data_IF_636842108474
#
_entry.id   IF_636842108474
#
_cell.length_a   1.000
_cell.length_b   1.000
_cell.length_c   1.000
_cell.angle_alpha   90.00
_cell.angle_beta   90.00
_cell.angle_gamma   90.00
#
_symmetry.space_group_name_H-M   'P 1'
#
loop_
_entity.id
_entity.type
_entity.pdbx_description
1 polymer ?
#
# COMPACT_ATOMS: atom_id res chain seq x y z
N UNK A 1 -76.33 65.93 28.16
CA UNK A 1 -75.20 65.97 27.03
C UNK A 1 -73.85 67.24 27.25
N UNK A 2 -73.02 66.21 27.21
CA UNK A 2 -71.73 67.28 28.21
C UNK A 2 -71.69 67.77 29.29
N UNK A 3 -70.49 68.04 30.16
CA UNK A 3 -69.29 67.50 29.30
C UNK A 3 -68.64 67.30 30.90
N UNK A 4 -67.48 66.03 31.20
CA UNK A 4 -66.46 66.48 31.80
C UNK A 4 -64.59 66.92 31.79
N UNK A 5 -64.30 66.93 33.19
CA UNK A 5 -63.24 67.73 33.38
C UNK A 5 -61.97 67.62 32.01
N UNK A 6 -61.19 69.04 31.95
CA UNK A 6 -59.89 69.55 32.23
C UNK A 6 -59.07 69.50 32.86
N UNK A 7 -57.64 69.45 33.05
CA UNK A 7 -56.92 68.58 32.68
C UNK A 7 -55.82 69.01 34.19
N UNK A 8 -55.05 68.27 35.22
CA UNK A 8 -53.74 68.43 35.89
C UNK A 8 -53.39 66.99 36.62
N UNK A 9 -52.23 66.54 35.92
CA UNK A 9 -51.02 66.61 36.08
C UNK A 9 -50.05 66.10 37.12
N UNK A 10 -49.76 65.45 37.13
CA UNK A 10 -48.13 64.83 37.93
C UNK A 10 -47.69 63.61 37.64
N UNK A 11 -46.26 63.43 36.90
CA UNK A 11 -45.46 62.62 36.78
C UNK A 11 -44.81 62.34 37.75
N UNK A 12 -44.46 60.69 38.40
CA UNK A 12 -43.54 60.06 38.89
C UNK A 12 -42.88 58.92 37.70
N UNK A 13 -41.83 59.71 37.28
CA UNK A 13 -40.72 58.54 36.62
C UNK A 13 -40.30 57.25 37.54
N UNK A 14 -40.58 56.19 37.36
CA UNK A 14 -39.60 54.52 37.71
C UNK A 14 -39.19 54.46 36.67
N UNK A 15 -37.42 54.75 37.41
CA UNK A 15 -36.64 53.71 36.82
C UNK A 15 -36.35 52.39 36.88
N UNK A 16 -36.89 51.62 35.91
CA UNK A 16 -36.56 49.99 36.26
C UNK A 16 -35.23 49.72 35.70
N UNK A 17 -34.43 49.21 36.58
CA UNK A 17 -33.05 48.69 36.08
C UNK A 17 -33.40 47.37 35.98
N UNK A 18 -33.31 47.48 34.35
CA UNK A 18 -33.72 45.84 33.69
C UNK A 18 -32.21 45.12 34.06
N UNK A 19 -32.47 44.14 34.81
CA UNK A 19 -30.93 42.96 35.28
C UNK A 19 -31.09 42.28 33.98
N UNK A 20 -30.49 42.24 33.07
CA UNK A 20 -30.51 41.32 32.20
C UNK A 20 -29.13 40.00 32.78
N UNK A 21 -29.94 39.13 32.80
CA UNK A 21 -29.46 37.81 33.06
C UNK A 21 -28.87 36.96 32.01
N UNK A 22 -27.89 37.07 31.44
CA UNK A 22 -27.24 36.71 30.61
C UNK A 22 -27.56 34.80 30.89
N UNK A 23 -28.41 34.27 30.02
CA UNK A 23 -28.78 32.98 29.46
C UNK A 23 -27.72 32.66 28.90
N UNK A 24 -26.97 31.64 29.43
CA UNK A 24 -25.91 31.27 28.56
C UNK A 24 -26.26 30.43 27.41
N UNK A 25 -25.94 30.92 26.61
CA UNK A 25 -25.95 29.85 25.49
C UNK A 25 -24.85 28.53 25.94
N UNK A 26 -25.10 27.53 26.35
CA UNK A 26 -24.18 26.65 25.85
C UNK A 26 -23.54 26.50 24.44
N UNK A 27 -23.08 26.71 23.88
CA UNK A 27 -22.17 26.54 23.13
C UNK A 27 -22.37 25.08 22.26
N UNK A 28 -23.45 24.82 21.95
CA UNK A 28 -23.20 23.52 20.62
C UNK A 28 -22.00 24.08 19.75
N UNK A 29 -21.24 23.80 20.40
CA UNK A 29 -19.65 23.57 19.16
C UNK A 29 -20.84 22.59 18.28
N UNK A 30 -20.23 23.02 16.91
CA UNK A 30 -20.50 22.20 15.89
C UNK A 30 -19.52 21.00 16.21
N UNK A 31 -20.34 19.89 16.55
CA UNK A 31 -19.17 18.21 17.02
C UNK A 31 -19.13 18.49 14.98
N UNK A 32 -18.36 18.20 15.05
CA UNK A 32 -18.00 17.77 13.48
C UNK A 32 -17.36 16.15 13.70
N UNK A 33 -18.67 15.95 12.99
CA UNK A 33 -18.91 14.72 12.28
C UNK A 33 -17.64 14.16 11.34
N UNK A 34 -16.66 13.61 11.79
CA UNK A 34 -15.69 13.31 10.92
C UNK A 34 -16.88 12.76 10.00
N UNK A 35 -16.23 13.10 8.46
CA UNK A 35 -17.00 12.12 7.64
C UNK A 35 -16.47 10.69 8.11
N UNK A 36 -16.90 9.55 8.08
CA UNK A 36 -16.96 7.84 8.39
C UNK A 36 -15.76 7.59 7.39
N UNK A 37 -14.57 8.20 7.33
CA UNK A 37 -13.33 8.07 7.00
C UNK A 37 -13.48 6.64 7.06
N UNK A 38 -12.74 5.71 6.53
CA UNK A 38 -12.23 4.08 6.25
C UNK A 38 -10.41 4.30 6.28
N UNK A 39 -10.53 3.22 7.45
CA UNK A 39 -9.23 3.00 7.69
C UNK A 39 -8.23 2.89 6.89
N UNK A 40 -8.53 2.05 5.37
CA UNK A 40 -7.61 2.10 4.31
C UNK A 40 -8.76 2.45 3.19
N UNK A 41 -7.89 2.82 2.23
CA UNK A 41 -8.94 2.96 0.85
C UNK A 41 -7.88 2.54 -0.27
N UNK A 42 -8.39 1.54 -1.17
CA UNK A 42 -8.24 0.84 -2.14
C UNK A 42 -8.38 1.83 -3.72
N UNK A 43 -7.02 2.42 -4.15
CA UNK A 43 -7.47 3.31 -5.27
C UNK A 43 -6.95 2.33 -6.89
N UNK A 44 -7.85 2.16 -6.92
CA UNK A 44 -7.40 0.90 -8.10
C UNK A 44 -7.74 1.53 -9.80
N UNK A 45 -6.60 0.82 -10.63
CA UNK A 45 -6.96 1.44 -11.78
C UNK A 45 -7.40 -0.12 -12.80
N UNK A 46 -8.50 -0.16 -13.52
CA UNK A 46 -8.39 -1.43 -14.01
C UNK A 46 -8.03 -1.77 -15.28
N UNK A 47 -7.87 -2.79 -15.89
CA UNK A 47 -7.14 -3.04 -17.09
C UNK A 47 -8.09 -2.51 -18.45
N UNK A 48 -7.26 -2.52 -19.39
CA UNK A 48 -7.62 -2.32 -20.79
C UNK A 48 -9.14 -2.96 -21.46
N UNK A 49 -10.14 -2.04 -21.59
CA UNK A 49 -11.44 -2.45 -21.90
C UNK A 49 -12.60 -3.25 -20.88
N UNK A 50 -11.81 -2.90 -19.47
CA UNK A 50 -12.87 -3.65 -18.31
C UNK A 50 -14.06 -2.37 -17.99
N UNK A 51 -15.02 -2.42 -17.95
CA UNK A 51 -16.16 -1.46 -17.90
C UNK A 51 -15.47 -1.06 -16.54
N UNK A 52 -16.08 0.50 -16.43
CA UNK A 52 -16.28 1.37 -14.79
C UNK A 52 -16.04 0.37 -13.60
N UNK A 53 -15.46 0.78 -13.19
CA UNK A 53 -15.03 0.26 -11.56
C UNK A 53 -13.47 -0.18 -11.86
N UNK A 54 -13.66 -1.14 -10.82
CA UNK A 54 -12.09 -2.09 -9.84
C UNK A 54 -11.43 -3.00 -11.28
N UNK A 55 -12.41 -3.33 -11.70
CA UNK A 55 -12.22 -4.73 -12.99
C UNK A 55 -11.75 -6.09 -11.76
N UNK A 56 -11.62 -7.17 -12.66
CA UNK A 56 -11.66 -8.31 -12.37
C UNK A 56 -10.85 -8.73 -11.18
N UNK A 57 -9.33 -8.12 -11.38
CA UNK A 57 -8.16 -8.71 -10.79
C UNK A 57 -8.40 -7.58 -9.22
N UNK A 58 -8.75 -6.23 -9.58
CA UNK A 58 -9.17 -5.33 -8.29
C UNK A 58 -10.20 -5.68 -7.57
N UNK A 59 -10.98 -6.48 -8.48
CA UNK A 59 -12.28 -7.14 -7.00
C UNK A 59 -11.50 -7.86 -5.94
N UNK A 60 -11.22 -9.01 -7.15
CA UNK A 60 -10.40 -9.95 -5.87
C UNK A 60 -9.26 -9.88 -5.92
N UNK A 61 -8.58 -8.76 -5.55
CA UNK A 61 -7.52 -8.16 -4.70
C UNK A 61 -8.42 -7.57 -3.26
N UNK A 62 -9.11 -6.74 -3.68
CA UNK A 62 -10.10 -6.24 -2.27
C UNK A 62 -10.84 -7.16 -1.57
N UNK A 63 -11.37 -7.88 -2.40
CA UNK A 63 -12.31 -8.85 -1.63
C UNK A 63 -10.94 -9.87 -0.50
N UNK A 64 -10.18 -10.46 -0.74
CA UNK A 64 -8.91 -10.82 -0.57
C UNK A 64 -7.97 -10.32 0.40
N UNK A 65 -8.09 -9.02 0.11
CA UNK A 65 -7.47 -7.91 1.51
C UNK A 65 -8.28 -7.69 2.16
N UNK A 66 -10.12 -7.84 2.25
CA UNK A 66 -10.69 -7.48 3.53
C UNK A 66 -10.88 -8.86 4.14
N UNK A 67 -10.71 -10.13 3.84
CA UNK A 67 -10.63 -10.89 4.42
C UNK A 67 -9.31 -11.22 5.56
N UNK A 68 -8.36 -11.01 4.88
CA UNK A 68 -7.21 -10.84 5.65
C UNK A 68 -6.91 -9.68 6.36
N UNK A 69 -7.62 -8.76 6.88
CA UNK A 69 -7.88 -7.35 7.49
C UNK A 69 -9.26 -7.47 8.53
N UNK A 70 -9.60 -8.31 8.50
CA UNK A 70 -10.68 -8.30 9.95
C UNK A 70 -10.33 -7.30 11.32
N UNK A 71 -11.92 -6.53 10.74
CA UNK A 71 -12.02 -5.20 12.01
C UNK A 71 -11.01 -4.26 10.74
N UNK A 72 -10.95 -3.80 9.79
CA UNK A 72 -10.23 -2.87 8.87
C UNK A 72 -11.87 -2.41 8.27
N UNK A 73 -12.59 -0.97 8.04
CA UNK A 73 -13.35 -0.78 7.09
C UNK A 73 -12.15 -0.24 5.88
N UNK A 74 -12.50 -1.13 4.63
CA UNK A 74 -11.63 -0.48 3.62
C UNK A 74 -12.87 -0.22 2.79
N UNK A 75 -12.32 0.77 2.61
CA UNK A 75 -13.00 1.89 1.19
C UNK A 75 -12.50 1.47 -0.35
N UNK A 76 -13.24 1.85 -1.40
CA UNK A 76 -12.15 1.37 -2.55
C UNK A 76 -13.03 2.74 -3.25
N UNK A 77 -11.91 3.19 -3.97
CA UNK A 77 -12.13 4.20 -5.02
C UNK A 77 -11.97 3.84 -6.76
N UNK A 78 -12.35 3.27 -7.19
CA UNK A 78 -12.10 3.41 -8.90
C UNK A 78 -11.75 3.99 -9.96
N UNK A 79 -10.69 4.04 -10.52
CA UNK A 79 -9.61 5.06 -10.92
C UNK A 79 -10.71 5.49 -12.63
N UNK A 80 -10.97 6.77 -12.03
CA UNK A 80 -11.95 7.41 -13.39
C UNK A 80 -11.68 7.81 -14.86
N UNK A 81 -11.16 6.89 -15.21
CA UNK A 81 -10.33 6.79 -16.65
C UNK A 81 -10.81 5.86 -17.73
N UNK A 82 -10.79 6.43 -18.91
CA UNK A 82 -11.28 5.48 -20.00
C UNK A 82 -11.16 4.06 -20.46
N UNK A 83 -10.03 4.01 -19.88
CA UNK A 83 -9.24 2.27 -20.03
C UNK A 83 -9.24 1.83 -22.09
N UNK A 84 -9.06 2.98 -22.08
CA UNK A 84 -9.21 2.67 -23.94
C UNK A 84 -7.80 1.65 -24.55
N UNK A 85 -8.25 1.12 -25.56
CA UNK A 85 -7.29 0.13 -26.28
C UNK A 85 -5.94 0.99 -26.96
N UNK A 86 -6.09 2.24 -26.87
CA UNK A 86 -5.03 3.69 -27.24
C UNK A 86 -3.89 3.39 -26.48
N UNK A 87 -4.70 3.05 -24.93
CA UNK A 87 -3.39 3.33 -24.06
C UNK A 87 -2.37 4.72 -23.75
N UNK A 88 -3.45 5.52 -24.97
CA UNK A 88 -3.13 7.23 -24.44
C UNK A 88 -3.48 8.01 -23.10
N UNK A 89 -4.22 7.11 -22.47
CA UNK A 89 -4.81 7.50 -21.14
C UNK A 89 -4.08 7.27 -19.78
N UNK A 90 -2.89 6.95 -20.04
CA UNK A 90 -2.06 6.55 -18.70
C UNK A 90 -1.93 7.87 -18.03
N UNK A 91 -1.69 8.79 -18.84
CA UNK A 91 -1.75 10.28 -18.24
C UNK A 91 -3.22 10.90 -17.38
N UNK A 92 -4.27 10.32 -17.72
CA UNK A 92 -5.72 10.56 -17.43
C UNK A 92 -5.56 9.92 -16.17
N UNK A 93 -5.77 8.78 -16.19
CA UNK A 93 -5.67 8.22 -15.17
C UNK A 93 -4.80 8.40 -13.63
N UNK A 94 -3.66 8.65 -14.16
CA UNK A 94 -2.41 9.06 -13.13
C UNK A 94 -3.15 10.28 -12.26
N UNK A 95 -3.37 11.41 -13.16
CA UNK A 95 -4.03 12.41 -12.79
C UNK A 95 -5.21 12.50 -11.73
N UNK A 96 -6.55 11.32 -12.21
CA UNK A 96 -7.47 11.04 -11.39
C UNK A 96 -6.68 10.59 -10.07
N UNK A 97 -5.94 9.59 -10.32
CA UNK A 97 -5.06 9.11 -8.82
C UNK A 97 -4.66 10.32 -7.98
N UNK A 98 -3.54 10.83 -8.54
CA UNK A 98 -2.94 12.36 -7.83
C UNK A 98 -4.64 13.24 -7.35
N UNK A 99 -4.91 13.53 -7.92
CA UNK A 99 -6.33 14.04 -7.70
C UNK A 99 -7.14 13.39 -6.27
N UNK A 100 -7.40 12.24 -6.28
CA UNK A 100 -8.10 11.84 -5.51
C UNK A 100 -7.25 11.30 -4.02
N UNK A 101 -6.09 11.23 -4.67
CA UNK A 101 -5.03 11.15 -3.03
C UNK A 101 -5.35 12.58 -2.16
N UNK A 102 -5.44 13.49 -2.93
CA UNK A 102 -4.97 15.03 -2.42
C UNK A 102 -6.58 15.35 -1.89
N UNK A 103 -7.40 14.63 -2.08
CA UNK A 103 -8.40 15.07 -1.73
C UNK A 103 -8.59 14.05 -0.42
N UNK A 104 -8.29 12.73 -0.29
CA UNK A 104 -8.02 12.17 0.90
C UNK A 104 -7.01 12.42 1.94
N UNK A 105 -5.87 12.75 1.17
CA UNK A 105 -5.40 13.49 2.64
C UNK A 105 -5.99 14.78 3.19
N UNK A 106 -6.75 15.36 2.28
CA UNK A 106 -7.65 17.08 2.70
C UNK A 106 -8.78 16.11 3.98
N UNK A 107 -9.45 15.54 3.86
CA UNK A 107 -10.42 15.18 4.16
C UNK A 107 -10.68 13.81 5.19
N UNK A 108 -9.52 13.44 4.69
CA UNK A 108 -9.20 11.96 5.84
C UNK A 108 -8.24 11.64 6.00
N UNK A 109 -7.27 12.63 6.45
CA UNK A 109 -5.61 12.35 6.61
C UNK A 109 -5.29 11.07 7.17
N UNK A 110 -6.17 10.47 8.09
CA UNK A 110 -5.56 9.39 8.91
C UNK A 110 -5.88 8.00 8.14
N UNK A 111 -6.65 8.08 6.90
CA UNK A 111 -6.93 7.18 6.30
C UNK A 111 -5.38 6.41 5.14
N UNK A 112 -5.40 5.27 5.29
CA UNK A 112 -4.26 4.83 4.18
C UNK A 112 -4.58 4.30 3.10
N UNK A 113 -3.96 4.72 2.12
CA UNK A 113 -4.17 4.31 0.60
C UNK A 113 -3.06 3.49 0.17
N UNK A 114 -4.28 2.11 -0.44
CA UNK A 114 -3.00 1.47 -1.25
C UNK A 114 -3.47 1.72 -2.72
N UNK A 115 -2.30 2.19 -3.82
CA UNK A 115 -2.54 2.33 -4.82
C UNK A 115 -2.43 0.81 -5.72
N UNK A 116 -3.26 0.76 -6.62
CA UNK A 116 -3.54 -0.65 -7.14
C UNK A 116 -3.64 -0.72 -8.42
N UNK A 117 -2.93 -1.34 -9.23
CA UNK A 117 -3.70 -1.51 -11.06
C UNK A 117 -2.68 -2.80 -11.93
N UNK A 118 -3.75 -2.87 -12.73
CA UNK A 118 -3.78 -4.06 -13.47
C UNK A 118 -3.44 -3.54 -15.04
N UNK A 119 -2.62 -4.63 -15.91
CA UNK A 119 -2.54 -3.94 -17.58
C UNK A 119 -2.17 -2.95 -17.26
N UNK A 120 -2.98 -2.37 -18.45
CA UNK A 120 -2.84 -0.63 -18.16
C UNK A 120 -3.30 0.40 -17.40
N UNK A 121 -3.76 -0.49 -15.71
CA UNK A 121 -3.59 -0.06 -15.05
C UNK A 121 -2.67 -0.01 -14.01
N UNK A 122 -1.71 -1.06 -14.00
CA UNK A 122 -0.31 -0.73 -14.07
C UNK A 122 0.49 0.34 -14.11
N UNK A 123 0.33 0.27 -15.51
CA UNK A 123 1.18 1.54 -16.01
C UNK A 123 0.56 2.93 -15.78
N UNK A 124 -1.12 3.05 -15.60
CA UNK A 124 -1.10 4.36 -14.26
C UNK A 124 -0.27 4.46 -13.09
N UNK A 125 -0.37 3.48 -12.52
CA UNK A 125 0.28 3.45 -10.88
C UNK A 125 2.03 3.56 -11.17
N UNK A 126 2.85 2.53 -12.76
CA UNK A 126 3.62 3.37 -12.43
C UNK A 126 3.84 5.07 -12.90
N UNK A 127 3.02 5.68 -13.65
CA UNK A 127 3.09 6.90 -13.61
C UNK A 127 3.36 7.64 -12.40
N UNK A 128 2.36 7.58 -12.01
CA UNK A 128 1.97 7.53 -10.20
C UNK A 128 2.92 7.77 -9.70
N UNK A 129 4.37 6.56 -9.88
CA UNK A 129 5.37 5.90 -8.93
C UNK A 129 6.49 6.69 -9.38
N UNK A 130 6.38 7.77 -10.50
CA UNK A 130 7.51 7.83 -10.96
C UNK A 130 8.50 6.76 -12.13
N UNK A 131 7.78 5.55 -12.06
CA UNK A 131 8.79 4.59 -13.20
C UNK A 131 8.49 5.12 -14.32
N UNK A 132 9.59 4.84 -15.34
CA UNK A 132 9.80 5.42 -16.35
C UNK A 132 9.19 4.25 -17.38
N UNK A 133 7.74 4.35 -18.20
CA UNK A 133 7.50 3.73 -19.03
C UNK A 133 7.71 4.25 -20.61
N UNK A 134 9.11 3.48 -21.08
CA UNK A 134 8.36 3.54 -22.77
C UNK A 134 9.75 4.57 -22.98
N UNK A 135 10.18 5.59 -21.74
CA UNK A 135 11.07 6.90 -22.63
C UNK A 135 9.74 7.68 -22.86
N UNK A 136 8.32 7.79 -22.40
CA UNK A 136 7.18 8.61 -22.68
C UNK A 136 6.76 9.18 -21.56
N UNK A 137 6.22 10.56 -21.20
CA UNK A 137 6.24 10.99 -19.83
C UNK A 137 4.41 11.43 -20.17
N UNK A 138 3.81 10.71 -19.67
CA UNK A 138 1.89 10.24 -20.26
C UNK A 138 1.69 11.31 -19.02
N UNK A 139 1.88 11.60 -17.58
CA UNK A 139 1.20 12.27 -16.99
C UNK A 139 2.15 12.78 -15.88
N UNK A 140 2.06 13.26 -14.54
CA UNK A 140 2.81 14.31 -13.51
C UNK A 140 2.84 12.41 -12.69
N UNK A 141 3.69 12.15 -11.72
CA UNK A 141 3.24 11.59 -10.74
C UNK A 141 3.06 12.03 -9.19
N UNK A 142 2.77 11.41 -8.12
CA UNK A 142 2.31 12.13 -6.89
C UNK A 142 3.56 12.64 -6.29
N UNK A 143 3.35 13.94 -6.03
CA UNK A 143 4.04 14.74 -5.34
C UNK A 143 4.41 14.01 -4.20
N UNK A 144 5.40 14.17 -3.60
CA UNK A 144 6.38 13.51 -2.89
C UNK A 144 5.85 14.24 -1.26
N UNK A 145 5.56 14.93 -1.31
CA UNK A 145 4.55 15.31 0.26
C UNK A 145 3.31 14.45 0.30
N UNK A 146 2.61 13.47 -0.45
CA UNK A 146 1.69 12.69 -0.32
C UNK A 146 2.07 11.14 -0.16
N UNK A 147 3.37 11.41 -0.28
CA UNK A 147 3.89 9.87 -0.41
C UNK A 147 3.78 8.85 0.74
N UNK A 148 3.63 9.63 1.77
CA UNK A 148 3.20 8.88 3.26
C UNK A 148 1.93 8.61 3.54
N UNK A 149 0.96 9.46 2.79
CA UNK A 149 -0.79 9.06 2.86
C UNK A 149 -0.84 7.59 2.25
N UNK A 150 0.43 6.92 1.20
CA UNK A 150 0.03 5.65 0.90
C UNK A 150 1.01 4.45 1.89
N UNK A 151 0.31 3.66 2.20
CA UNK A 151 0.93 2.88 3.00
C UNK A 151 1.06 1.66 1.99
N UNK A 152 0.78 1.27 0.77
CA UNK A 152 1.12 -0.02 -0.37
C UNK A 152 0.88 0.39 -1.87
N UNK A 153 1.62 -0.37 -2.73
CA UNK A 153 1.33 -0.34 -4.05
C UNK A 153 1.21 -1.47 -4.22
N UNK A 154 0.35 -2.12 -4.83
CA UNK A 154 0.35 -3.53 -5.81
C UNK A 154 0.01 -3.81 -6.63
N UNK A 155 0.95 -3.98 -8.18
CA UNK A 155 0.79 -3.64 -9.57
C UNK A 155 0.53 -5.32 -10.03
N UNK A 156 -0.24 -5.71 -11.06
CA UNK A 156 -0.08 -6.61 -11.72
C UNK A 156 -0.30 -6.70 -13.11
N UNK A 157 0.20 -7.66 -14.26
CA UNK A 157 0.86 -7.58 -15.30
C UNK A 157 1.68 -6.53 -15.77
N UNK A 158 2.31 -5.89 -15.02
CA UNK A 158 2.85 -4.65 -15.56
C UNK A 158 4.12 -4.45 -16.47
N UNK A 159 3.99 -3.64 -17.95
CA UNK A 159 4.73 -3.52 -18.50
C UNK A 159 5.75 -3.75 -18.15
N UNK A 160 6.39 -2.62 -17.05
CA UNK A 160 7.18 -2.00 -17.07
C UNK A 160 8.92 -3.54 -16.98
N UNK A 161 8.24 -4.43 -16.27
CA UNK A 161 8.94 -5.88 -16.18
C UNK A 161 9.26 -5.97 -17.12
N UNK A 162 9.06 -6.09 -18.68
CA UNK A 162 9.08 -6.11 -20.05
C UNK A 162 10.20 -5.62 -20.81
N UNK A 163 10.75 -4.50 -19.74
CA UNK A 163 11.91 -3.75 -20.09
C UNK A 163 13.01 -3.60 -19.31
N UNK A 164 12.63 -4.81 -18.07
CA UNK A 164 13.92 -5.41 -17.39
C UNK A 164 13.82 -4.39 -16.13
N UNK A 165 12.91 -3.90 -15.96
CA UNK A 165 12.46 -2.62 -14.82
C UNK A 165 11.22 -3.38 -13.84
N UNK A 166 10.94 -2.54 -12.76
CA UNK A 166 9.99 -3.30 -12.14
C UNK A 166 9.44 -1.80 -11.07
N UNK A 167 8.00 -1.56 -10.48
CA UNK A 167 7.68 -0.63 -9.85
C UNK A 167 8.99 -0.72 -8.40
N UNK A 168 9.04 -2.02 -8.27
CA UNK A 168 9.78 -2.43 -6.72
C UNK A 168 11.10 -1.79 -7.00
N UNK A 169 11.70 -1.69 -8.04
CA UNK A 169 12.56 -1.20 -8.19
C UNK A 169 13.53 0.04 -8.78
N UNK A 170 12.41 -0.07 -9.71
CA UNK A 170 12.77 1.89 -10.13
C UNK A 170 11.69 2.81 -9.18
N UNK A 171 10.96 2.41 -8.58
CA UNK A 171 10.15 3.62 -7.54
C UNK A 171 11.02 4.46 -6.49
N UNK A 172 11.68 5.38 -6.17
CA UNK A 172 12.24 5.67 -5.37
C UNK A 172 11.26 5.84 -4.28
N UNK A 173 10.09 6.58 -4.56
CA UNK A 173 9.16 6.96 -3.10
C UNK A 173 8.21 5.68 -2.49
N UNK A 174 7.98 4.31 -3.36
CA UNK A 174 7.09 3.47 -3.21
C UNK A 174 8.17 1.83 -3.42
N UNK A 175 9.09 1.80 -4.06
CA UNK A 175 9.76 0.49 -4.13
C UNK A 175 9.57 -0.56 -2.93
N UNK A 176 10.00 0.37 -1.86
CA UNK A 176 10.04 -0.41 -0.24
C UNK A 176 8.81 -1.01 0.22
N UNK A 177 7.51 -0.04 -0.54
CA UNK A 177 5.86 -0.72 -0.05
C UNK A 177 5.40 -0.99 -1.70
N UNK A 178 6.30 -1.75 -1.88
CA UNK A 178 5.32 -2.17 -3.67
C UNK A 178 5.32 -3.51 -3.75
N UNK A 179 4.62 -3.83 -4.50
CA UNK A 179 4.60 -5.61 -4.98
C UNK A 179 4.31 -5.70 -5.80
N UNK A 180 5.01 -5.86 -7.00
CA UNK A 180 4.75 -5.89 -8.90
C UNK A 180 5.19 -7.36 -8.91
N UNK A 181 3.64 -8.27 -9.49
CA UNK A 181 3.48 -9.37 -9.92
C UNK A 181 3.16 -9.40 -11.26
N UNK A 182 4.15 -10.15 -12.07
CA UNK A 182 4.08 -10.92 -13.24
C UNK A 182 3.84 -12.50 -13.39
N UNK A 183 2.31 -12.91 -13.77
CA UNK A 183 2.14 -14.15 -14.42
C UNK A 183 3.76 -15.08 -14.97
N UNK A 184 4.04 -15.84 -14.65
CA UNK A 184 5.51 -16.51 -15.67
C UNK A 184 4.87 -16.54 -17.04
N UNK A 185 3.92 -16.97 -17.74
CA UNK A 185 2.98 -17.06 -18.69
C UNK A 185 3.05 -15.54 -19.35
N UNK A 186 2.34 -14.18 -18.81
CA UNK A 186 1.96 -13.33 -19.36
C UNK A 186 2.90 -12.66 -20.26
N UNK A 187 2.41 -12.57 -21.63
CA UNK A 187 3.42 -11.85 -22.67
C UNK A 187 3.35 -9.94 -22.39
N UNK A 188 2.47 -9.45 -21.75
CA UNK A 188 2.40 -7.93 -21.57
C UNK A 188 4.01 -7.81 -20.30
N UNK A 189 4.11 -8.54 -19.38
CA UNK A 189 5.31 -8.49 -18.47
C UNK A 189 6.47 -9.50 -19.06
N UNK A 190 6.18 -10.08 -19.59
CA UNK A 190 7.59 -10.87 -19.98
C UNK A 190 7.36 -10.51 -21.49
N UNK A 191 8.84 -10.93 -22.05
CA UNK A 191 9.33 -10.98 -23.39
C UNK A 191 10.00 -12.82 -23.70
N UNK A 192 9.54 -12.65 -25.32
CA UNK A 192 10.47 -13.97 -25.71
C UNK A 192 9.46 -15.33 -25.88
N UNK A 193 9.54 -16.02 -26.41
CA UNK A 193 8.47 -17.56 -26.73
C UNK A 193 8.33 -18.22 -25.42
N UNK A 194 7.18 -18.79 -25.08
CA UNK A 194 6.62 -19.34 -23.89
C UNK A 194 5.78 -19.27 -22.67
N UNK A 195 5.21 -17.81 -23.90
CA UNK A 195 4.22 -16.72 -22.73
C UNK A 195 2.58 -17.22 -23.79
N UNK A 196 1.66 -17.08 -22.92
CA UNK A 196 0.62 -17.57 -23.28
C UNK A 196 -0.58 -16.16 -22.70
N UNK A 197 -1.53 -15.96 -23.73
CA UNK A 197 -2.21 -14.76 -23.05
C UNK A 197 -3.27 -15.27 -22.07
N UNK A 198 -3.55 -16.60 -21.59
CA UNK A 198 -4.29 -16.93 -20.56
C UNK A 198 -3.55 -16.50 -19.21
N UNK A 199 -2.44 -16.71 -19.41
CA UNK A 199 -1.40 -16.19 -18.49
C UNK A 199 -1.62 -14.47 -17.95
N UNK A 200 -2.01 -13.85 -18.76
CA UNK A 200 -2.13 -12.35 -18.70
C UNK A 200 -3.69 -12.59 -18.00
N UNK A 201 -4.75 -12.50 -18.97
CA UNK A 201 -6.36 -12.39 -18.65
C UNK A 201 -7.43 -13.18 -17.61
N UNK A 202 -6.29 -14.57 -17.77
CA UNK A 202 -7.26 -15.41 -16.23
C UNK A 202 -6.04 -15.46 -15.18
N UNK A 203 -4.84 -15.86 -15.10
CA UNK A 203 -3.69 -15.93 -14.60
C UNK A 203 -3.60 -15.69 -13.07
N UNK A 204 -4.06 -14.37 -12.90
CA UNK A 204 -3.94 -12.87 -11.64
C UNK A 204 -4.80 -13.70 -10.72
N UNK A 205 -5.57 -14.64 -10.56
CA UNK A 205 -6.97 -14.49 -10.00
C UNK A 205 -7.00 -16.34 -9.58
N UNK A 206 -7.30 -16.63 -8.29
CA UNK A 206 -6.66 -15.61 -6.86
C UNK A 206 -4.95 -15.77 -6.67
N UNK A 207 -4.76 -16.62 -7.63
CA UNK A 207 -3.45 -16.85 -6.68
C UNK A 207 -2.94 -15.40 -6.02
N UNK A 208 -2.18 -14.78 -7.57
CA UNK A 208 -1.40 -13.42 -7.25
C UNK A 208 -2.13 -11.95 -6.65
N UNK A 209 -3.45 -12.00 -6.84
CA UNK A 209 -4.41 -11.21 -5.92
C UNK A 209 -4.44 -11.78 -4.81
N UNK A 210 -4.58 -12.80 -4.16
CA UNK A 210 -4.23 -13.20 -2.45
C UNK A 210 -3.02 -12.70 -2.17
N UNK A 211 -1.70 -12.89 -3.03
CA UNK A 211 -0.36 -12.61 -2.63
C UNK A 211 -0.42 -11.28 -2.05
N UNK A 212 -0.73 -10.38 -3.21
CA UNK A 212 -0.82 -9.05 -3.22
C UNK A 212 -1.65 -8.60 -2.01
N UNK A 213 -2.67 -9.23 -1.67
CA UNK A 213 -3.41 -8.67 -0.30
C UNK A 213 -2.88 -8.93 1.23
N UNK A 214 -2.08 -10.23 0.89
CA UNK A 214 -1.22 -10.50 2.39
C UNK A 214 -0.07 -9.28 2.32
N UNK A 215 0.72 -8.97 1.04
CA UNK A 215 1.57 -8.20 1.68
C UNK A 215 1.09 -6.79 1.41
N UNK A 216 0.05 -6.33 1.23
CA UNK A 216 -1.00 -4.98 1.73
C UNK A 216 -1.22 -5.10 3.04
N UNK A 217 -2.12 -6.36 3.68
CA UNK A 217 -2.01 -6.24 4.87
C UNK A 217 -1.24 -6.32 5.95
N UNK A 218 0.11 -6.88 5.23
CA UNK A 218 1.02 -6.63 6.56
C UNK A 218 1.71 -5.00 6.73
N UNK A 219 1.63 -4.39 5.53
CA UNK A 219 1.96 -2.65 5.56
C UNK A 219 0.76 -2.07 6.00
N UNK A 220 -0.33 -2.25 5.91
CA UNK A 220 -1.71 -1.67 6.70
C UNK A 220 -1.48 -2.01 8.52
N UNK A 221 -1.21 -3.13 8.84
CA UNK A 221 -1.04 -3.58 10.02
C UNK A 221 -0.07 -2.90 10.83
N UNK A 222 1.10 -3.09 10.13
CA UNK A 222 2.25 -2.16 10.88
C UNK A 222 2.24 -1.00 10.36
N UNK A 223 1.08 -0.20 10.08
CA UNK A 223 1.27 1.37 9.79
C UNK A 223 0.03 1.68 11.30
N UNK A 224 -0.77 1.03 11.46
CA UNK A 224 -1.49 0.73 12.74
C UNK A 224 -0.60 0.76 13.83
N UNK A 225 0.05 0.20 13.53
CA UNK A 225 1.13 0.03 15.37
C UNK A 225 1.48 0.94 15.58
N UNK A 226 2.09 2.50 13.87
CA UNK A 226 2.38 3.15 14.21
C UNK A 226 1.33 4.74 14.96
N UNK A 227 0.03 4.13 14.16
CA UNK A 227 -0.90 5.16 14.83
C UNK A 227 -1.35 5.15 16.22
N UNK A 228 -1.16 4.29 16.65
CA UNK A 228 -1.88 4.46 18.30
C UNK A 228 -1.78 5.91 19.40
N UNK A 229 -2.81 6.27 19.33
CA UNK A 229 -2.31 7.98 20.24
C UNK A 229 -2.21 8.07 21.38
N UNK A 230 -1.22 8.50 21.97
CA UNK A 230 -0.37 8.61 22.86
C UNK A 230 1.12 8.27 22.67
N UNK A 231 1.68 7.68 21.70
CA UNK A 231 3.00 7.80 22.02
C UNK A 231 3.41 8.68 20.43
N UNK A 232 4.24 9.44 20.51
CA UNK A 232 4.47 10.52 19.13
C UNK A 232 5.56 9.59 18.78
N UNK A 233 5.84 9.99 16.87
CA UNK A 233 7.29 9.57 16.55
C UNK A 233 8.37 9.44 17.62
N UNK A 234 9.21 8.37 18.04
CA UNK A 234 9.59 8.17 18.49
C UNK A 234 11.33 8.83 18.00
N UNK A 235 11.81 9.26 18.76
CA UNK A 235 13.13 10.03 18.78
C UNK A 235 14.11 8.80 18.32
N UNK A 236 14.99 8.95 17.37
CA UNK A 236 16.19 8.14 17.21
C UNK A 236 17.19 7.91 18.76
N UNK A 237 17.21 6.63 19.46
CA UNK A 237 18.01 6.26 20.00
C UNK A 237 17.30 6.39 21.70
N UNK A 238 18.11 6.04 22.45
CA UNK A 238 17.47 5.46 24.14
C UNK A 238 16.32 4.75 24.36
N UNK A 239 16.90 3.61 24.36
CA UNK A 239 15.85 2.40 25.09
C UNK A 239 16.75 1.33 26.03
N UNK A 240 16.66 1.51 27.32
CA UNK A 240 17.36 0.44 27.56
C UNK A 240 17.28 -1.03 26.93
N UNK A 241 18.53 -1.71 26.77
CA UNK A 241 18.27 -3.38 26.03
C UNK A 241 17.19 -3.76 27.31
N UNK A 242 16.88 -4.47 27.16
CA UNK A 242 16.10 -5.74 27.80
C UNK A 242 16.95 -6.78 28.13
N UNK A 243 17.33 -7.29 29.54
CA UNK A 243 18.04 -7.90 29.35
C UNK A 243 17.69 -9.53 28.13
N UNK A 244 18.52 -9.52 27.65
CA UNK A 244 19.14 -10.90 26.48
C UNK A 244 19.24 -11.92 27.44
N UNK A 245 18.93 -13.00 26.77
CA UNK A 245 19.54 -14.45 27.34
C UNK A 245 20.75 -14.15 27.90
N UNK A 246 21.00 -14.63 29.05
CA UNK A 246 22.65 -14.79 29.59
C UNK A 246 23.66 -15.68 28.68
N UNK A 247 24.16 -15.46 27.91
CA UNK A 247 25.63 -16.94 27.21
C UNK A 247 26.60 -16.92 28.71
N UNK A 248 27.07 -18.17 28.58
CA UNK A 248 27.94 -18.56 29.46
C UNK A 248 29.23 -18.31 29.39
N UNK A 249 29.92 -17.34 29.58
CA UNK A 249 30.96 -16.88 29.92
C UNK A 249 32.30 -17.28 29.60
N UNK A 250 33.54 -16.89 28.88
CA UNK A 250 34.64 -17.68 28.66
C UNK A 250 35.08 -18.76 30.10
N UNK A 251 35.12 -19.70 29.83
CA UNK A 251 35.95 -20.57 30.75
C UNK A 251 37.26 -20.48 31.03
N UNK A 252 38.47 -19.82 31.76
CA UNK A 252 39.71 -19.80 31.76
C UNK A 252 40.87 -21.25 31.99
N UNK A 253 41.47 -21.50 31.19
CA UNK A 253 42.36 -22.88 31.29
C UNK A 253 42.91 -22.71 32.47
N UNK A 254 42.83 -23.54 33.52
CA UNK A 254 43.67 -24.28 34.62
C UNK A 254 44.99 -25.05 34.29
N UNK A 255 46.04 -25.16 34.88
CA UNK A 255 47.37 -26.22 34.58
C UNK A 255 46.49 -27.63 33.65
N UNK A 256 47.34 -28.02 32.71
CA UNK A 256 46.98 -29.11 32.16
C UNK A 256 47.89 -30.49 32.90
N UNK A 257 46.95 -31.42 33.32
CA UNK A 257 48.08 -32.52 33.69
C UNK A 257 47.85 -33.83 32.28
N UNK A 258 49.01 -34.23 31.80
CA UNK A 258 49.69 -35.33 30.94
C UNK A 258 48.38 -36.43 30.90
N UNK A 259 46.95 -36.75 30.62
CA UNK A 259 46.64 -38.34 30.52
C UNK A 259 47.44 -39.23 29.05
N UNK A 260 46.98 -40.64 29.01
CA UNK A 260 47.14 -41.55 28.01
C UNK A 260 46.82 -41.21 26.71
N UNK A 261 47.48 -41.27 25.96
CA UNK A 261 47.59 -41.35 24.28
C UNK A 261 46.94 -42.62 24.06
N UNK A 262 45.66 -42.79 23.28
CA UNK A 262 45.39 -44.16 22.65
C UNK A 262 44.77 -43.61 20.86
N UNK A 263 45.05 -44.67 20.16
CA UNK A 263 45.17 -44.75 19.06
C UNK A 263 43.90 -44.16 18.13
N UNK A 264 43.98 -42.89 17.30
CA UNK A 264 42.87 -43.26 16.10
C UNK A 264 42.66 -44.35 14.96
N UNK A 265 41.39 -44.28 14.72
CA UNK A 265 41.15 -45.59 13.59
C UNK A 265 41.69 -44.55 12.02
N UNK A 266 41.69 -45.45 11.54
CA UNK A 266 42.58 -45.35 10.12
C UNK A 266 41.10 -44.74 8.92
N UNK A 267 41.51 -44.26 8.39
CA UNK A 267 40.52 -44.01 7.17
C UNK A 267 40.73 -44.96 6.15
N UNK A 268 39.58 -46.13 5.66
CA UNK A 268 40.02 -46.57 4.07
C UNK A 268 40.22 -45.67 3.25
N UNK A 269 41.24 -45.82 1.87
CA UNK A 269 41.71 -44.93 0.66
C UNK A 269 40.40 -45.61 -0.49
N UNK A 270 40.67 -44.26 -1.26
CA UNK A 270 40.19 -44.64 -2.47
C UNK A 270 41.02 -46.02 -3.49
N UNK A 271 40.17 -46.28 -4.54
CA UNK A 271 40.58 -46.92 -5.43
C UNK A 271 39.50 -47.16 -6.48
N UNK A 272 40.55 -47.21 -7.44
CA UNK A 272 40.48 -47.09 -9.10
C UNK A 272 39.20 -48.66 -9.63
N UNK A 273 38.58 -47.47 -10.86
CA UNK A 273 38.41 -48.92 -11.79
C UNK A 273 38.05 -48.15 -13.33
N UNK A 274 38.87 -49.02 -14.46
CA UNK A 274 38.15 -47.91 -15.55
C UNK A 274 37.20 -48.87 -17.07
N UNK A 275 36.80 -47.75 -17.76
CA UNK A 275 36.51 -47.78 -19.00
C UNK A 275 36.07 -48.51 -19.72
N UNK A 276 34.49 -47.89 -20.63
CA UNK A 276 34.27 -48.72 -22.11
C UNK A 276 33.63 -47.28 -22.45
N UNK A 277 33.34 -46.99 -23.71
CA UNK A 277 34.11 -47.01 -24.54
C UNK A 277 33.18 -46.76 -26.02
N UNK A 278 33.13 -45.19 -26.81
CA UNK A 278 32.37 -45.09 -28.16
C UNK A 278 31.36 -45.59 -28.72
N UNK A 279 31.30 -45.19 -29.63
CA UNK A 279 30.67 -43.80 -30.28
C UNK A 279 29.13 -43.23 -31.24
N UNK A 280 29.10 -42.27 -31.62
CA UNK A 280 28.46 -42.04 -32.63
C UNK A 280 26.01 -42.37 -31.78
N UNK A 281 25.27 -41.10 -33.12
CA UNK A 281 25.44 -40.73 -34.23
C UNK A 281 24.31 -39.60 -34.63
N UNK A 282 24.89 -38.71 -35.69
CA UNK A 282 23.37 -37.47 -35.72
C UNK A 282 22.81 -38.01 -36.72
N UNK A 283 21.76 -37.58 -37.13
CA UNK A 283 20.82 -37.10 -38.21
C UNK A 283 19.31 -36.44 -38.19
N UNK A 284 19.14 -35.78 -38.64
CA UNK A 284 17.92 -34.90 -39.56
C UNK A 284 16.95 -34.50 -38.21
N UNK A 285 15.82 -33.46 -38.49
CA UNK A 285 15.38 -32.58 -39.74
C UNK A 285 14.67 -32.81 -40.25
N UNK A 286 12.81 -32.70 -39.64
CA UNK A 286 12.21 -32.92 -41.01
C UNK A 286 11.14 -31.91 -40.02
#
# INVERSE_FOLDING_TARGET
>A
MGRWAGPGAAALAAATVLLVTASGIADVLPTASAADCTDAEVVFARGTSEPPGVGRVGQAFVDSLRQQTPGMNIGVYAVNYPASRLQLHGGDGANDVVSHVKSMAASCPATKIVLGGYSQGADVIDIVSGVPIGGLNFGSPLPPEYADNIAAVAVFGNVANRAGGSLTSQSAMFGSKAVDLCNPSDPICHAGPGNEWSGHTEGYVPVYTTQAATFVASKLLASRGQQVPGFGPQPPGLYPQAPGPVAPGPVAPGPVAPGPAAPGPVAPDAAHGSVVGTPGTRVHVH
#
